data_IF_093732692933
#
_entry.id   IF_093732692933
#
_cell.length_a   1.000
_cell.length_b   1.000
_cell.length_c   1.000
_cell.angle_alpha   90.00
_cell.angle_beta   90.00
_cell.angle_gamma   90.00
#
_symmetry.space_group_name_H-M   'P 1'
#
loop_
_entity.id
_entity.type
_entity.pdbx_description
1 polymer ?
#
# COMPACT_ATOMS: atom_id res chain seq x y z
N UNK A 1 -17.73 -1.07 14.10
CA UNK A 1 -17.44 -1.85 13.34
C UNK A 1 -16.72 -2.89 14.98
N UNK A 2 -16.67 -4.13 13.97
CA UNK A 2 -16.22 -5.54 14.94
C UNK A 2 -14.49 -5.45 14.68
N UNK A 3 -14.17 -5.00 16.32
CA UNK A 3 -12.55 -5.03 16.23
C UNK A 3 -11.30 -6.20 15.30
N UNK A 4 -12.20 -7.65 15.32
CA UNK A 4 -12.05 -8.85 14.78
C UNK A 4 -11.77 -8.42 13.37
N UNK A 5 -13.17 -7.64 12.34
CA UNK A 5 -13.33 -7.53 11.37
C UNK A 5 -12.70 -6.87 10.40
N UNK A 6 -12.19 -5.42 11.88
CA UNK A 6 -10.87 -4.24 11.37
C UNK A 6 -9.67 -4.84 11.14
N UNK A 7 -9.23 -5.59 12.02
CA UNK A 7 -8.29 -6.37 11.73
C UNK A 7 -7.64 -7.56 10.82
N UNK A 8 -9.12 -8.27 10.84
CA UNK A 8 -8.83 -8.92 9.40
C UNK A 8 -8.46 -8.07 8.05
N UNK A 9 -9.11 -7.27 7.75
CA UNK A 9 -9.47 -5.88 7.29
C UNK A 9 -7.85 -5.36 6.72
N UNK A 10 -7.56 -4.65 7.73
CA UNK A 10 -6.08 -4.05 7.53
C UNK A 10 -4.85 -5.44 7.34
N UNK A 11 -4.99 -6.68 7.82
CA UNK A 11 -4.12 -7.35 7.48
C UNK A 11 -4.05 -7.92 5.64
N UNK A 12 -5.72 -7.91 5.18
CA UNK A 12 -5.72 -8.20 4.36
C UNK A 12 -5.71 -6.79 3.04
N UNK A 13 -5.58 -5.73 3.37
CA UNK A 13 -4.96 -4.51 3.26
C UNK A 13 -3.36 -4.73 2.95
N UNK A 14 -2.83 -4.72 4.06
CA UNK A 14 -0.99 -4.91 3.99
C UNK A 14 -0.54 -5.79 3.40
N UNK A 15 -1.23 -7.35 3.44
CA UNK A 15 -0.65 -8.20 2.22
C UNK A 15 -1.07 -8.01 1.22
N UNK A 16 -2.19 -6.91 0.13
CA UNK A 16 -2.31 -7.06 -0.80
C UNK A 16 -1.07 -5.77 -1.16
N UNK A 17 -0.72 -4.84 -0.36
CA UNK A 17 0.30 -3.51 -0.32
C UNK A 17 1.52 -4.37 -0.67
N UNK A 18 1.90 -5.22 0.01
CA UNK A 18 2.82 -5.92 0.29
C UNK A 18 3.09 -6.94 -0.92
N UNK A 19 2.31 -7.67 -1.84
CA UNK A 19 2.50 -8.70 -3.13
C UNK A 19 2.05 -7.41 -4.12
N UNK A 20 1.67 -6.11 -3.86
CA UNK A 20 1.71 -5.07 -5.08
C UNK A 20 3.47 -4.13 -5.32
N UNK A 21 3.66 -4.03 -4.17
CA UNK A 21 5.12 -3.57 -4.04
C UNK A 21 5.81 -4.75 -4.63
N UNK A 22 6.09 -6.21 -4.12
CA UNK A 22 6.89 -7.29 -5.03
C UNK A 22 6.87 -7.54 -6.19
N UNK A 23 5.33 -6.78 -6.83
CA UNK A 23 5.30 -7.08 -8.43
C UNK A 23 5.66 -6.48 -8.83
N UNK A 24 5.67 -4.85 -8.32
CA UNK A 24 6.33 -3.55 -9.28
C UNK A 24 7.63 -3.74 -9.32
N UNK A 25 8.26 -3.94 -8.18
CA UNK A 25 9.92 -4.15 -7.84
C UNK A 25 10.54 -5.30 -8.88
N UNK A 26 9.67 -6.70 -9.77
CA UNK A 26 10.19 -7.44 -10.35
C UNK A 26 10.03 -6.55 -11.86
N UNK A 27 8.70 -5.80 -11.87
CA UNK A 27 8.49 -4.79 -12.94
C UNK A 27 9.64 -3.78 -13.59
N UNK A 28 9.78 -3.13 -12.78
CA UNK A 28 10.73 -2.19 -12.43
C UNK A 28 12.02 -2.85 -12.87
N UNK A 29 12.56 -4.04 -12.02
CA UNK A 29 14.08 -4.40 -12.26
C UNK A 29 13.95 -4.76 -14.05
N UNK A 30 13.09 -5.30 -14.56
CA UNK A 30 12.93 -5.86 -16.04
C UNK A 30 13.00 -4.79 -16.99
N UNK A 31 12.83 -3.39 -16.28
CA UNK A 31 12.64 -1.94 -17.03
C UNK A 31 14.31 -2.08 -17.82
N UNK A 32 13.87 -1.64 -19.05
CA UNK A 32 15.09 -0.36 -19.41
C UNK A 32 14.79 1.19 -18.95
N UNK A 33 15.88 1.26 -17.89
CA UNK A 33 15.74 2.98 -17.29
C UNK A 33 16.51 3.87 -18.43
N UNK A 34 17.22 3.68 -19.49
CA UNK A 34 18.06 3.99 -19.85
C UNK A 34 16.77 5.12 -21.16
N UNK A 35 15.48 4.42 -21.13
CA UNK A 35 14.68 4.38 -22.16
C UNK A 35 13.43 5.10 -21.51
N UNK A 36 13.44 5.61 -20.34
CA UNK A 36 12.67 6.51 -19.37
C UNK A 36 12.65 8.25 -19.47
N UNK A 37 11.66 8.86 -19.70
CA UNK A 37 11.84 10.07 -19.06
C UNK A 37 12.24 10.11 -17.48
N UNK A 38 13.06 11.80 -17.83
CA UNK A 38 13.43 12.20 -16.10
C UNK A 38 12.36 12.06 -15.11
N UNK A 39 10.77 12.44 -15.78
CA UNK A 39 9.89 12.63 -15.11
C UNK A 39 9.12 11.01 -15.01
N UNK A 40 9.44 10.59 -15.67
CA UNK A 40 8.32 8.54 -14.71
C UNK A 40 9.63 8.12 -14.40
N UNK A 41 10.94 8.30 -14.19
CA UNK A 41 12.23 7.90 -12.76
C UNK A 41 11.60 8.73 -11.42
N UNK A 42 11.37 9.68 -11.66
CA UNK A 42 10.91 10.75 -10.51
C UNK A 42 9.54 9.79 -10.23
N UNK A 43 8.59 9.80 -10.70
CA UNK A 43 7.22 9.32 -10.12
C UNK A 43 7.69 7.44 -9.54
N UNK A 44 7.97 7.20 -10.48
CA UNK A 44 8.53 5.63 -10.09
C UNK A 44 9.15 5.73 -8.67
N UNK A 45 10.55 6.93 -8.09
CA UNK A 45 10.83 7.39 -6.92
C UNK A 45 9.46 7.60 -5.83
N UNK A 46 9.35 8.45 -6.31
CA UNK A 46 8.23 8.90 -5.27
C UNK A 46 6.89 7.87 -4.72
N UNK A 47 7.14 7.00 -5.84
CA UNK A 47 6.02 6.03 -5.61
C UNK A 47 6.23 5.20 -4.41
N UNK A 48 7.38 4.79 -4.67
CA UNK A 48 8.59 3.79 -3.28
C UNK A 48 8.30 3.96 -2.25
N UNK A 49 8.23 5.62 -1.71
CA UNK A 49 8.63 6.07 -0.95
C UNK A 49 6.78 6.44 -0.06
N UNK A 50 5.73 6.59 -1.05
CA UNK A 50 4.41 6.42 -0.55
C UNK A 50 4.16 5.32 -0.09
N UNK A 51 4.44 4.28 -1.18
CA UNK A 51 4.25 2.47 -0.91
C UNK A 51 5.36 2.26 0.26
N UNK A 52 5.86 2.64 0.65
CA UNK A 52 6.89 2.25 2.13
C UNK A 52 5.86 2.89 3.08
N UNK A 53 5.49 4.35 3.33
CA UNK A 53 4.94 4.96 4.07
C UNK A 53 3.65 4.15 4.50
N UNK A 54 2.60 3.97 3.43
CA UNK A 54 1.39 3.15 3.66
C UNK A 54 1.66 1.69 4.29
N UNK A 55 2.40 1.35 3.81
CA UNK A 55 3.35 -0.35 4.34
C UNK A 55 3.49 0.32 5.94
N UNK A 56 4.34 0.99 6.64
CA UNK A 56 4.49 1.64 7.75
C UNK A 56 3.49 1.59 8.59
N UNK A 57 2.29 2.46 8.50
CA UNK A 57 0.87 3.18 8.36
C UNK A 57 0.17 1.79 9.02
N UNK A 58 0.02 1.04 7.83
CA UNK A 58 -1.13 -0.30 7.62
C UNK A 58 -0.44 -1.42 9.23
N UNK A 59 1.68 -1.13 9.46
CA UNK A 59 1.77 -2.00 10.29
C UNK A 59 1.36 -1.72 11.59
N UNK A 60 1.48 -0.01 11.87
CA UNK A 60 1.02 0.52 13.03
C UNK A 60 -0.57 0.49 13.76
N UNK A 61 -1.07 0.59 12.19
CA UNK A 61 -2.83 -0.07 12.43
C UNK A 61 -3.09 -0.95 13.06
N UNK A 62 -2.38 -2.11 12.25
CA UNK A 62 -2.83 -3.32 13.25
C UNK A 62 -2.31 -3.54 14.50
N UNK A 63 -1.07 -3.06 14.83
CA UNK A 63 -0.58 -3.06 16.37
C UNK A 63 -1.67 -2.15 17.32
N UNK A 64 -2.23 -1.41 16.76
CA UNK A 64 -3.39 -0.17 17.87
C UNK A 64 -3.88 -1.44 17.86
N UNK A 65 -4.41 -2.11 16.71
CA UNK A 65 -6.09 -3.19 16.65
C UNK A 65 -5.52 -4.08 17.87
N UNK A 66 -4.19 -4.70 17.67
CA UNK A 66 -3.99 -5.89 18.39
C UNK A 66 -4.15 -5.18 19.95
N UNK A 67 -2.99 -3.95 20.52
CA UNK A 67 -3.34 -3.85 21.69
C UNK A 67 -4.91 -2.84 22.21
N UNK A 68 -5.89 -2.64 21.57
CA UNK A 68 -7.27 -2.21 21.66
C UNK A 68 -7.75 -4.08 22.00
N UNK A 69 -7.28 -4.90 21.07
CA UNK A 69 -8.46 -5.76 21.29
C UNK A 69 -7.91 -6.58 22.48
N UNK A 70 -6.56 -6.76 22.79
CA UNK A 70 -6.25 -7.12 24.10
C UNK A 70 -6.59 -6.62 25.09
N UNK A 71 -6.32 -4.99 25.24
CA UNK A 71 -7.89 -4.19 26.45
C UNK A 71 -8.77 -4.17 26.59
N UNK A 72 -9.69 -5.66 25.96
CA UNK A 72 -11.28 -5.96 25.91
C UNK A 72 -12.07 -4.85 25.32
N UNK A 73 -11.39 -3.99 23.90
CA UNK A 73 -11.79 -2.97 23.06
C UNK A 73 -12.96 -4.26 22.10
N UNK A 74 -14.12 -4.26 22.30
CA UNK A 74 -14.84 -5.03 20.94
C UNK A 74 -15.18 -4.34 19.56
N UNK A 75 -14.89 -3.08 19.75
CA UNK A 75 -15.59 -2.32 18.81
C UNK A 75 -14.67 -0.88 18.51
N UNK A 76 -14.69 -0.75 17.15
CA UNK A 76 -13.88 1.02 16.64
C UNK A 76 -14.70 1.58 15.77
N UNK A 77 -14.60 2.95 15.44
CA UNK A 77 -15.14 3.84 14.54
C UNK A 77 -15.71 3.22 13.16
N UNK A 78 -14.57 2.55 12.57
CA UNK A 78 -14.31 2.82 11.18
C UNK A 78 -13.24 1.41 10.67
N UNK A 79 -12.64 1.27 9.57
CA UNK A 79 -11.39 0.90 9.46
C UNK A 79 -10.83 1.72 8.59
N UNK A 80 -9.83 1.61 8.82
CA UNK A 80 -8.60 2.54 7.85
C UNK A 80 -8.13 1.61 6.86
N UNK A 81 -8.28 1.84 5.51
CA UNK A 81 -7.85 1.45 4.51
C UNK A 81 -6.91 1.89 3.51
N UNK A 82 -6.28 0.28 3.33
CA UNK A 82 -4.58 0.68 2.15
C UNK A 82 -4.71 -0.17 1.28
N UNK A 83 -5.44 1.48 0.34
CA UNK A 83 -4.96 0.94 -1.40
C UNK A 83 -3.96 1.33 -2.55
N UNK A 84 -3.46 0.32 -3.08
CA UNK A 84 -2.01 0.18 -3.85
C UNK A 84 -2.84 1.64 -5.12
N UNK A 85 -3.91 1.58 -5.35
CA UNK A 85 -4.20 1.88 -6.43
C UNK A 85 -5.22 3.18 -6.66
N UNK A 86 -5.32 3.81 -7.95
CA UNK A 86 -4.44 4.20 -8.07
C UNK A 86 -4.19 5.80 -7.45
N UNK A 87 -2.78 6.19 -7.29
CA UNK A 87 -3.10 7.71 -6.95
C UNK A 87 -3.17 8.65 -7.84
N UNK A 88 -3.69 10.11 -8.18
CA UNK A 88 -4.01 10.22 -9.06
C UNK A 88 -3.18 10.89 -10.18
N UNK A 89 -1.92 10.69 -10.07
CA UNK A 89 -1.11 10.90 -11.10
C UNK A 89 -0.71 9.31 -11.82
N UNK A 90 -0.96 8.34 -11.55
CA UNK A 90 -0.56 7.08 -12.01
C UNK A 90 -1.35 6.75 -13.24
N UNK A 91 -2.11 7.26 -13.73
CA UNK A 91 -3.24 7.20 -14.84
C UNK A 91 -2.30 7.06 -16.23
N UNK A 92 -1.70 7.80 -16.21
CA UNK A 92 -0.29 7.81 -16.93
C UNK A 92 0.39 6.43 -17.46
N UNK A 93 0.51 5.84 -16.70
CA UNK A 93 1.08 4.53 -16.88
C UNK A 93 0.39 3.29 -16.75
N UNK A 94 -0.47 3.18 -16.89
CA UNK A 94 -1.45 2.17 -17.07
C UNK A 94 -1.68 2.51 -18.88
N UNK A 95 -1.67 3.46 -19.74
CA UNK A 95 -1.74 3.67 -20.76
C UNK A 95 -0.36 3.26 -21.15
N UNK A 96 1.16 2.70 -20.28
CA UNK A 96 2.30 2.63 -20.90
C UNK A 96 2.35 0.82 -21.12
N UNK A 97 1.54 -0.33 -20.38
CA UNK A 97 1.43 -1.06 -20.22
C UNK A 97 0.85 -2.27 -21.72
N UNK A 98 0.16 -1.59 -22.41
CA UNK A 98 -0.07 -2.26 -23.67
C UNK A 98 0.69 -2.72 -25.03
#
# INVERSE_FOLDING_TARGET
MQIGHALATARADAARLERFIDRRERFLDALDWFSLSEQHVRESAMLDDLLAGDLADAAIYIDWLQERASNGVDTVPGVLRFDPRPRPWQAEWITLAA
#
